data_IF_377725498225
#
_entry.id   IF_377725498225
#
_cell.length_a   1.000
_cell.length_b   1.000
_cell.length_c   1.000
_cell.angle_alpha   90.00
_cell.angle_beta   90.00
_cell.angle_gamma   90.00
#
_symmetry.space_group_name_H-M   'P 1'
#
loop_
_entity.id
_entity.type
_entity.pdbx_description
1 polymer ?
#
# COMPACT_ATOMS: atom_id res chain seq x y z
N UNK A 1 4.54 10.81 15.82
CA UNK A 1 4.04 10.08 14.24
C UNK A 1 3.04 11.93 13.36
N UNK A 2 3.13 11.36 12.41
CA UNK A 2 2.26 12.68 11.97
C UNK A 2 0.78 12.37 11.86
N UNK A 3 0.72 13.51 12.71
CA UNK A 3 -0.87 12.74 12.29
C UNK A 3 -1.62 13.16 10.90
N UNK A 4 -1.13 12.81 9.96
CA UNK A 4 -1.56 13.45 8.30
C UNK A 4 -0.76 12.22 7.99
N UNK A 5 -1.33 11.48 7.28
CA UNK A 5 -0.46 10.43 6.23
C UNK A 5 -0.33 10.88 4.94
N UNK A 6 0.65 11.50 4.42
CA UNK A 6 0.79 11.97 3.55
C UNK A 6 0.77 10.51 2.40
N UNK A 7 -0.58 10.66 1.59
CA UNK A 7 -0.71 9.85 0.43
C UNK A 7 -0.25 9.69 -0.46
N UNK A 8 0.82 10.36 -1.02
CA UNK A 8 1.73 10.56 -2.37
C UNK A 8 3.32 9.79 -1.35
N UNK A 9 3.58 10.28 -0.62
CA UNK A 9 4.67 10.04 0.07
C UNK A 9 4.40 8.26 0.52
N UNK A 10 3.52 7.95 0.94
CA UNK A 10 3.08 6.21 1.59
C UNK A 10 2.77 5.62 0.47
N UNK A 11 2.57 5.94 -0.47
CA UNK A 11 2.17 5.04 -2.17
C UNK A 11 3.69 4.84 -2.69
N UNK A 12 4.58 5.97 -2.67
CA UNK A 12 5.96 5.72 -3.33
C UNK A 12 6.47 4.88 -2.35
N UNK A 13 6.30 5.12 -1.07
CA UNK A 13 7.25 4.31 0.48
C UNK A 13 6.64 2.67 -0.15
N UNK A 14 5.86 2.52 -0.41
CA UNK A 14 5.00 1.00 -0.30
C UNK A 14 5.52 0.45 -1.68
N UNK A 15 5.45 1.42 -3.28
CA UNK A 15 6.11 0.59 -4.08
C UNK A 15 7.56 0.58 -3.76
N UNK A 16 8.65 1.53 -3.61
CA UNK A 16 10.26 1.33 -2.71
C UNK A 16 9.93 0.09 -1.98
N UNK A 17 9.48 -0.51 -1.07
CA UNK A 17 9.59 -1.79 -0.27
C UNK A 17 9.75 -2.83 -1.35
N UNK A 18 8.68 -2.49 -1.77
CA UNK A 18 7.81 -4.11 -2.94
C UNK A 18 9.36 -4.09 -3.88
N UNK A 19 9.59 -3.19 -4.52
CA UNK A 19 10.63 -3.22 -5.42
C UNK A 19 12.19 -3.69 -5.25
N UNK A 20 12.58 -2.90 -3.73
CA UNK A 20 13.57 -3.30 -3.39
C UNK A 20 13.86 -5.18 -2.81
N UNK A 21 12.70 -5.65 -2.74
CA UNK A 21 12.84 -7.02 -2.67
C UNK A 21 13.28 -7.30 -3.73
N UNK A 22 14.01 -8.98 -3.23
CA UNK A 22 15.33 -9.39 -4.23
C UNK A 22 14.69 -10.27 -4.86
N UNK A 23 13.26 -10.49 -4.37
CA UNK A 23 12.24 -12.37 -5.01
C UNK A 23 11.81 -11.51 -6.37
N UNK A 24 11.33 -10.47 -6.74
CA UNK A 24 10.50 -9.59 -7.67
C UNK A 24 11.38 -9.52 -9.12
N UNK A 25 10.83 -10.29 -10.28
CA UNK A 25 11.39 -9.89 -11.47
C UNK A 25 10.76 -8.67 -12.36
N UNK A 26 9.81 -8.25 -11.58
CA UNK A 26 8.77 -7.37 -12.78
C UNK A 26 8.46 -6.65 -11.66
N UNK A 27 8.74 -4.96 -11.73
CA UNK A 27 8.54 -3.92 -11.12
C UNK A 27 7.16 -3.42 -10.01
N UNK A 28 6.48 -3.04 -9.41
CA UNK A 28 5.25 -2.53 -8.92
C UNK A 28 5.22 -1.22 -9.51
N UNK A 29 4.77 -0.71 -10.63
CA UNK A 29 4.47 0.34 -11.10
C UNK A 29 3.74 1.56 -10.53
N UNK A 30 2.46 1.10 -9.53
CA UNK A 30 1.83 1.79 -8.82
C UNK A 30 0.21 0.65 -8.26
N UNK A 31 -0.01 1.54 -7.34
CA UNK A 31 -1.34 0.89 -6.22
C UNK A 31 -2.47 0.78 -6.79
N UNK A 32 -2.97 0.70 -8.12
CA UNK A 32 -3.73 0.87 -9.10
C UNK A 32 -4.56 -0.79 -8.70
N UNK A 33 -5.98 -0.89 -9.34
CA UNK A 33 -5.63 -3.04 -8.82
C UNK A 33 -5.24 -3.48 -10.18
N UNK A 34 -5.49 -2.85 -11.48
CA UNK A 34 -4.52 -3.32 -12.52
C UNK A 34 -3.38 -2.91 -12.39
N UNK A 35 -2.66 -2.11 -11.69
CA UNK A 35 -1.29 -1.92 -11.35
C UNK A 35 -0.64 -3.67 -10.49
N UNK A 36 -1.73 -3.20 -9.50
CA UNK A 36 -1.31 -4.67 -8.74
C UNK A 36 -1.46 -6.46 -9.63
N UNK A 37 -2.63 -6.31 -10.03
CA UNK A 37 -2.51 -7.56 -11.01
C UNK A 37 -1.58 -7.82 -12.24
N UNK A 38 -1.88 -6.89 -12.92
CA UNK A 38 -0.34 -7.15 -14.01
C UNK A 38 1.05 -7.26 -12.69
N UNK A 39 1.45 -6.59 -11.75
CA UNK A 39 2.71 -7.21 -11.00
C UNK A 39 2.54 -8.41 -10.53
N UNK A 40 1.51 -8.63 -10.47
CA UNK A 40 0.97 -10.51 -9.57
C UNK A 40 1.75 -11.93 -10.84
N UNK A 41 0.91 -10.96 -11.51
CA UNK A 41 0.90 -12.24 -12.70
C UNK A 41 2.35 -12.11 -13.34
N UNK A 42 2.95 -11.24 -13.72
CA UNK A 42 4.43 -11.25 -13.90
C UNK A 42 5.11 -11.95 -13.34
N UNK A 43 5.21 -11.76 -11.45
CA UNK A 43 5.82 -12.22 -10.43
C UNK A 43 5.40 -13.67 -10.26
N UNK A 44 4.42 -14.60 -10.82
CA UNK A 44 3.76 -15.04 -10.81
C UNK A 44 3.42 -15.42 -8.67
N UNK A 45 2.66 -15.01 -8.13
CA UNK A 45 2.19 -14.21 -7.11
C UNK A 45 0.85 -14.73 -6.70
N UNK A 46 0.64 -15.97 -6.27
CA UNK A 46 -0.83 -16.67 -5.71
C UNK A 46 -1.73 -15.56 -5.90
N UNK A 47 -2.65 -16.01 -5.92
CA UNK A 47 -4.13 -15.33 -5.42
C UNK A 47 -4.22 -15.00 -4.04
N UNK A 48 -3.84 -15.62 -2.99
CA UNK A 48 -4.08 -15.81 -2.02
C UNK A 48 -2.36 -15.77 -0.79
N UNK A 49 -1.60 -15.41 -1.61
CA UNK A 49 -0.56 -14.71 -1.13
C UNK A 49 -0.65 -13.68 0.00
N UNK A 50 -0.10 -13.61 1.25
CA UNK A 50 0.01 -12.42 2.01
C UNK A 50 0.37 -11.01 1.06
N UNK A 51 1.25 -10.90 0.65
CA UNK A 51 1.66 -9.64 0.14
C UNK A 51 0.70 -9.06 -0.73
N UNK A 52 0.50 -9.98 -1.79
CA UNK A 52 -1.32 -9.42 -2.32
C UNK A 52 -2.09 -8.58 -1.96
N UNK A 53 -2.34 -9.58 -0.62
CA UNK A 53 -3.67 -9.43 0.06
C UNK A 53 -3.63 -7.87 0.93
N UNK A 54 -2.20 -7.50 1.40
CA UNK A 54 -1.65 -6.55 2.15
C UNK A 54 -1.69 -5.25 1.41
N UNK A 55 -1.35 -5.68 -0.63
CA UNK A 55 -1.07 -4.54 -1.43
C UNK A 55 -2.44 -4.35 -1.34
N UNK A 56 -3.18 -4.98 -1.61
CA UNK A 56 -4.82 -4.44 -2.05
C UNK A 56 -5.31 -3.82 -0.65
N UNK A 57 -4.67 -4.14 0.36
CA UNK A 57 -5.73 -3.46 1.70
C UNK A 57 -5.01 -1.94 1.60
N UNK A 58 -3.79 -1.67 1.58
CA UNK A 58 -3.21 -0.24 1.57
C UNK A 58 -3.72 0.49 0.22
N UNK A 59 -3.75 0.08 -0.72
CA UNK A 59 -4.46 0.42 -2.31
C UNK A 59 -5.89 1.00 -1.69
N UNK A 60 -6.96 -0.33 -0.78
CA UNK A 60 -8.26 0.37 -0.83
C UNK A 60 -8.07 1.63 0.40
N UNK A 61 -7.23 1.65 0.80
CA UNK A 61 -7.18 2.75 2.14
C UNK A 61 -6.42 4.02 2.22
N UNK A 62 -5.33 3.61 0.89
CA UNK A 62 -5.19 4.73 0.55
C UNK A 62 -5.68 6.08 -0.45
N UNK A 63 -6.71 4.77 -1.62
CA UNK A 63 -7.71 5.52 -2.05
C UNK A 63 -9.05 6.38 -1.33
N UNK A 64 -9.22 5.26 -0.20
CA UNK A 64 -10.27 6.19 0.54
C UNK A 64 -9.88 7.40 1.18
N UNK A 65 -8.39 7.36 1.59
CA UNK A 65 -7.56 8.43 2.06
C UNK A 65 -7.99 9.74 1.13
N UNK A 66 -7.62 9.20 -0.04
CA UNK A 66 -7.83 10.27 -1.61
C UNK A 66 -9.22 11.26 -1.64
N UNK A 67 -10.04 10.43 -1.22
CA UNK A 67 -11.63 10.61 -1.72
C UNK A 67 -12.48 11.52 -0.44
N UNK A 68 -11.45 11.65 0.65
CA UNK A 68 -12.25 12.42 1.69
C UNK A 68 -11.63 13.30 1.55
N UNK A 69 -12.04 14.88 1.56
CA UNK A 69 -11.76 16.18 2.10
C UNK A 69 -10.49 16.10 3.35
N UNK A 70 -9.09 16.54 3.38
CA UNK A 70 -8.50 16.39 4.46
C UNK A 70 -9.11 17.56 5.30
N UNK A 71 -10.14 18.27 4.98
CA UNK A 71 -10.59 19.56 5.60
C UNK A 71 -11.10 19.16 7.24
N UNK A 72 -11.31 18.27 7.16
CA UNK A 72 -11.64 17.56 8.54
C UNK A 72 -10.99 16.11 9.15
N UNK A 73 -9.59 16.21 9.64
CA UNK A 73 -9.35 15.22 10.40
C UNK A 73 -10.53 14.71 11.69
N UNK A 74 -11.11 13.79 10.91
CA UNK A 74 -12.04 12.67 11.93
C UNK A 74 -11.23 11.65 12.51
N UNK A 75 -11.81 11.41 13.89
CA UNK A 75 -11.25 9.68 14.28
C UNK A 75 -10.97 9.13 13.37
N UNK A 76 -11.77 9.11 12.63
CA UNK A 76 -12.13 7.57 11.41
C UNK A 76 -10.76 7.64 10.40
N UNK A 77 -10.70 9.02 10.04
CA UNK A 77 -9.22 9.41 9.11
C UNK A 77 -7.73 9.01 10.06
N UNK A 78 -7.95 9.16 11.48
CA UNK A 78 -6.68 9.20 11.81
C UNK A 78 -6.36 7.53 12.67
N UNK A 79 -7.26 7.08 12.33
CA UNK A 79 -7.50 5.48 12.83
C UNK A 79 -6.94 4.94 11.27
N UNK A 80 -7.74 5.45 10.22
CA UNK A 80 -7.37 4.60 8.93
C UNK A 80 -5.82 4.93 8.59
N UNK A 81 -5.64 6.23 8.70
CA UNK A 81 -3.81 6.50 8.84
C UNK A 81 -2.74 5.73 9.29
N UNK A 82 -2.93 5.45 10.83
CA UNK A 82 -2.55 4.24 11.54
C UNK A 82 -2.95 2.93 10.96
N UNK A 83 -3.88 2.56 10.83
CA UNK A 83 -3.82 1.38 10.15
C UNK A 83 -2.77 0.91 8.85
N UNK A 84 -3.48 2.18 7.93
CA UNK A 84 -1.75 2.07 6.75
C UNK A 84 -0.58 1.84 7.10
N UNK A 85 -0.03 3.09 8.44
CA UNK A 85 1.30 2.93 9.01
C UNK A 85 1.77 1.41 9.03
N UNK A 86 1.20 0.83 9.91
CA UNK A 86 1.51 -0.61 10.25
C UNK A 86 0.89 -1.65 9.79
N UNK A 87 0.27 -1.36 8.18
CA UNK A 87 0.48 -2.49 7.21
C UNK A 87 1.77 -2.07 6.73
N UNK A 88 2.07 -0.92 6.01
CA UNK A 88 3.18 -0.78 5.78
C UNK A 88 4.15 -0.99 6.16
N UNK A 89 4.51 -0.97 7.47
CA UNK A 89 5.45 -1.89 8.58
C UNK A 89 5.39 -3.28 8.58
N UNK A 90 4.03 -4.15 8.78
CA UNK A 90 4.25 -5.40 8.04
C UNK A 90 4.50 -5.92 6.65
N UNK A 91 4.65 -4.82 5.84
CA UNK A 91 4.73 -5.40 4.52
C UNK A 91 6.63 -5.40 4.13
N UNK A 92 7.01 -4.33 5.17
CA UNK A 92 8.22 -4.51 4.76
C UNK A 92 9.58 -5.19 5.61
N UNK A 93 8.67 -5.82 6.83
CA UNK A 93 8.72 -7.04 8.03
C UNK A 93 8.96 -8.41 6.91
N UNK A 94 8.47 -8.45 5.67
CA UNK A 94 7.63 -9.65 5.07
C UNK A 94 8.07 -9.38 3.94
N UNK A 95 9.04 -8.85 3.33
CA UNK A 95 9.17 -9.05 2.08
C UNK A 95 10.38 -9.79 1.65
#
# INVERSE_FOLDING_TARGET
>A
MDEFLNRIAAQRAVINIVNGGRKFVFPLVGLSLKSIERWRHENSIGENSEILIILNLISAKLFFLANKSQEQITKEYRLLSKNVSELIEHLNQNI
#
